data_IF_459033588558
#
_entry.id   IF_459033588558
#
_cell.length_a   1.000
_cell.length_b   1.000
_cell.length_c   1.000
_cell.angle_alpha   90.00
_cell.angle_beta   90.00
_cell.angle_gamma   90.00
#
_symmetry.space_group_name_H-M   'P 1'
#
loop_
_entity.id
_entity.type
_entity.pdbx_description
1 polymer ?
#
# COMPACT_ATOMS: atom_id res chain seq x y z
N UNK A 1 -27.58 -18.70 -5.63
CA UNK A 1 -25.95 -18.31 -5.94
C UNK A 1 -25.88 -16.86 -4.58
N UNK A 2 -24.27 -17.32 -4.25
CA UNK A 2 -23.75 -16.05 -3.83
C UNK A 2 -23.60 -14.72 -4.30
N UNK A 3 -24.66 -13.68 -4.01
CA UNK A 3 -23.71 -12.25 -4.94
C UNK A 3 -22.02 -12.45 -4.80
N UNK A 4 -21.21 -12.95 -5.44
CA UNK A 4 -20.15 -12.14 -5.20
C UNK A 4 -20.16 -10.37 -5.46
N UNK A 5 -20.17 -9.91 -3.72
CA UNK A 5 -20.19 -8.94 -3.86
C UNK A 5 -18.72 -8.13 -4.02
N UNK A 6 -17.87 -7.52 -5.14
CA UNK A 6 -17.29 -6.74 -6.04
C UNK A 6 -16.97 -5.22 -5.41
N UNK A 7 -16.12 -5.12 -4.49
CA UNK A 7 -15.62 -3.50 -4.30
C UNK A 7 -14.76 -3.32 -5.52
N UNK A 8 -14.84 -1.71 -5.43
CA UNK A 8 -13.61 -1.11 -6.15
C UNK A 8 -13.38 -0.85 -5.53
N UNK A 9 -11.62 -0.58 -5.27
CA UNK A 9 -10.87 0.22 -4.23
C UNK A 9 -9.85 1.15 -5.26
N UNK A 10 -9.95 2.45 -4.86
CA UNK A 10 -9.03 3.29 -5.05
C UNK A 10 -7.49 3.84 -4.53
N UNK A 11 -6.63 3.58 -4.79
CA UNK A 11 -5.84 4.17 -4.26
C UNK A 11 -5.39 5.15 -4.92
N UNK A 12 -4.81 6.57 -3.69
CA UNK A 12 -4.37 7.79 -4.40
C UNK A 12 -3.08 7.74 -3.59
N UNK A 13 -1.93 8.19 -4.72
CA UNK A 13 -0.83 8.25 -4.29
C UNK A 13 -0.26 9.76 -4.93
N UNK A 14 0.57 10.71 -3.68
CA UNK A 14 1.18 11.88 -4.12
C UNK A 14 2.29 11.66 -5.61
N UNK A 15 2.68 12.38 -6.49
CA UNK A 15 3.39 12.67 -7.48
C UNK A 15 4.92 12.41 -7.00
N UNK A 16 5.18 12.72 -5.92
CA UNK A 16 6.63 12.76 -5.30
C UNK A 16 6.98 10.82 -4.98
N UNK A 17 5.64 10.09 -4.74
CA UNK A 17 5.84 8.87 -4.33
C UNK A 17 5.21 7.87 -5.82
N UNK A 18 5.04 8.57 -6.76
CA UNK A 18 4.66 7.97 -7.97
C UNK A 18 5.86 8.35 -8.83
N UNK A 19 7.00 8.96 -8.41
CA UNK A 19 8.58 9.44 -9.32
C UNK A 19 9.43 8.06 -8.92
N UNK A 20 8.79 7.93 -7.75
CA UNK A 20 10.05 6.91 -7.02
C UNK A 20 9.88 5.29 -7.00
N UNK A 21 8.66 5.63 -8.44
CA UNK A 21 8.57 3.89 -9.00
C UNK A 21 8.73 3.72 -10.19
N UNK A 22 9.32 2.47 -9.87
CA UNK A 22 9.86 1.98 -11.78
C UNK A 22 8.72 2.18 -12.74
N UNK A 23 9.47 2.25 -14.31
CA UNK A 23 8.28 1.93 -15.32
C UNK A 23 7.30 1.15 -15.07
N UNK A 24 7.01 0.37 -14.82
CA UNK A 24 5.70 -0.73 -14.79
C UNK A 24 5.24 0.03 -13.66
N UNK A 25 5.59 0.14 -12.52
CA UNK A 25 4.78 1.23 -10.83
C UNK A 25 3.89 2.45 -11.78
N UNK A 26 4.90 3.05 -12.62
CA UNK A 26 4.30 3.99 -12.55
C UNK A 26 3.06 4.29 -14.02
N UNK A 27 3.01 2.69 -14.82
CA UNK A 27 1.88 2.91 -15.86
C UNK A 27 0.63 2.03 -15.02
N UNK A 28 0.91 1.75 -14.02
CA UNK A 28 0.09 1.45 -13.25
C UNK A 28 -1.15 2.50 -12.96
N UNK A 29 -0.74 3.75 -12.66
CA UNK A 29 -1.48 4.79 -12.05
C UNK A 29 -1.78 6.07 -13.56
N UNK A 30 -3.28 6.26 -12.71
CA UNK A 30 -3.58 7.26 -14.16
C UNK A 30 -3.25 9.30 -13.05
N UNK A 31 -2.89 9.90 -13.37
CA UNK A 31 -2.52 11.76 -13.32
C UNK A 31 -4.02 11.57 -12.95
N UNK A 32 -4.39 12.12 -11.69
CA UNK A 32 -6.40 12.85 -11.38
C UNK A 32 -5.91 14.53 -11.77
N UNK A 33 -7.25 15.09 -12.05
CA UNK A 33 -7.01 15.99 -13.02
C UNK A 33 -6.91 17.33 -11.96
N UNK A 34 -6.03 18.07 -13.43
CA UNK A 34 -5.16 19.29 -12.44
C UNK A 34 -5.07 19.12 -10.97
N UNK A 35 -4.39 17.67 -10.44
CA UNK A 35 -3.99 17.54 -9.01
C UNK A 35 -2.34 17.11 -9.25
N UNK A 36 -1.68 17.58 -8.01
CA UNK A 36 -0.46 16.51 -7.53
C UNK A 36 -0.65 15.07 -7.25
N UNK A 37 -1.64 14.37 -7.52
CA UNK A 37 -1.85 13.08 -7.14
C UNK A 37 -2.05 12.80 -8.40
N UNK A 38 -2.30 11.00 -8.23
CA UNK A 38 -1.93 9.59 -9.32
C UNK A 38 -3.06 9.07 -8.65
N UNK A 39 -3.58 7.97 -9.28
CA UNK A 39 -4.68 7.24 -8.90
C UNK A 39 -4.74 5.92 -9.58
N UNK A 40 -4.61 4.85 -8.92
CA UNK A 40 -5.43 3.34 -9.89
C UNK A 40 -6.52 2.73 -9.12
N UNK A 41 -7.19 1.67 -9.94
CA UNK A 41 -8.27 1.18 -9.70
C UNK A 41 -8.12 -0.23 -9.50
N UNK A 42 -8.88 -1.26 -8.57
CA UNK A 42 -8.58 -2.47 -7.98
C UNK A 42 -9.65 -2.80 -7.83
N UNK A 43 -10.56 -4.33 -7.99
CA UNK A 43 -11.04 -4.99 -7.07
C UNK A 43 -10.86 -5.70 -6.13
N UNK A 44 -11.49 -5.59 -4.89
CA UNK A 44 -12.09 -6.67 -3.85
C UNK A 44 -12.61 -7.29 -3.62
N UNK A 45 -12.64 -8.61 -2.84
CA UNK A 45 -13.87 -9.47 -2.58
C UNK A 45 -14.52 -8.96 -1.23
N UNK A 46 -15.34 -9.10 -0.78
CA UNK A 46 -15.79 -9.03 0.54
C UNK A 46 -16.08 -10.30 1.26
N UNK A 47 -15.65 -11.24 0.75
CA UNK A 47 -16.01 -12.67 1.02
C UNK A 47 -14.94 -13.32 1.94
N UNK A 48 -15.27 -13.22 3.25
CA UNK A 48 -14.33 -13.84 4.46
C UNK A 48 -12.58 -13.90 4.24
N UNK A 49 -12.15 -13.29 3.29
CA UNK A 49 -10.44 -12.41 3.28
C UNK A 49 -10.62 -11.27 3.23
N UNK A 50 -11.03 -10.50 3.93
CA UNK A 50 -10.44 -8.93 4.17
C UNK A 50 -10.10 -8.29 3.24
N UNK A 51 -11.51 -7.19 2.71
CA UNK A 51 -10.85 -6.17 2.07
C UNK A 51 -9.52 -5.75 2.39
N UNK A 52 -8.97 -5.66 3.84
CA UNK A 52 -7.49 -5.36 4.18
C UNK A 52 -6.16 -6.31 3.62
N UNK A 53 -6.85 -7.69 3.29
CA UNK A 53 -5.98 -8.88 2.45
C UNK A 53 -5.75 -7.87 0.63
N UNK A 54 -6.54 -7.68 0.24
CA UNK A 54 -6.43 -7.20 -0.98
C UNK A 54 -5.47 -5.94 -0.95
N UNK A 55 -5.83 -4.83 -0.40
CA UNK A 55 -5.26 -3.48 0.16
C UNK A 55 -3.36 -3.95 0.31
N UNK A 56 -3.12 -5.02 0.82
CA UNK A 56 -2.24 -5.27 1.65
C UNK A 56 -1.30 -5.83 0.39
N UNK A 57 -2.39 -6.81 -0.32
CA UNK A 57 -1.28 -7.48 -1.72
C UNK A 57 -1.13 -6.49 -2.78
N UNK A 58 -2.05 -5.65 -3.14
CA UNK A 58 -1.81 -4.58 -4.00
C UNK A 58 -0.88 -3.57 -3.58
N UNK A 59 -1.20 -2.83 -2.71
CA UNK A 59 -0.18 -1.87 -1.70
C UNK A 59 1.64 -2.87 -1.92
N UNK A 60 1.85 -3.97 -1.66
CA UNK A 60 2.84 -4.89 -1.82
C UNK A 60 3.47 -4.43 -3.67
N UNK A 61 2.71 -4.90 -4.06
CA UNK A 61 3.24 -4.86 -5.69
C UNK A 61 3.56 -3.20 -5.62
N UNK A 62 1.95 -2.55 -5.71
CA UNK A 62 2.51 -1.68 -6.56
C UNK A 62 3.49 0.19 -6.27
N UNK A 63 3.47 -0.39 -4.53
CA UNK A 63 4.33 0.84 -3.79
C UNK A 63 5.27 0.08 -2.81
N UNK A 64 5.79 -1.41 -2.81
CA UNK A 64 7.17 -1.48 -2.57
C UNK A 64 7.88 -2.47 -3.48
N UNK A 65 7.11 -3.28 -4.00
CA UNK A 65 8.14 -4.25 -5.36
C UNK A 65 8.28 -3.11 -6.44
N UNK A 66 7.62 -2.53 -6.66
CA UNK A 66 7.30 -1.52 -7.93
C UNK A 66 8.49 -0.22 -7.53
N UNK A 67 8.60 -0.05 -6.50
CA UNK A 67 9.66 1.10 -5.92
C UNK A 67 11.16 0.84 -5.69
N UNK A 68 11.70 1.40 -6.32
CA UNK A 68 13.35 1.17 -6.98
C UNK A 68 13.93 1.95 -5.76
N UNK A 69 13.04 2.30 -4.80
CA UNK A 69 14.06 2.97 -3.67
C UNK A 69 14.15 1.95 -2.58
N UNK A 70 13.15 0.85 -2.75
CA UNK A 70 13.30 -0.34 -1.65
C UNK A 70 13.97 -1.51 -2.25
N UNK A 71 14.19 -1.35 -3.64
CA UNK A 71 15.14 -2.64 -4.45
C UNK A 71 14.52 -4.07 -3.97
N UNK A 72 13.21 -4.06 -3.74
CA UNK A 72 12.79 -5.58 -3.50
C UNK A 72 12.73 -6.29 -4.71
N UNK A 73 13.62 -8.04 -4.53
CA UNK A 73 13.65 -8.95 -5.76
C UNK A 73 13.37 -10.02 -4.99
N UNK A 74 13.06 -11.25 -6.03
CA UNK A 74 12.78 -12.82 -6.00
C UNK A 74 12.92 -13.21 -4.73
N UNK A 75 14.26 -13.15 -4.03
CA UNK A 75 14.98 -13.30 -2.90
C UNK A 75 14.71 -12.41 -1.88
N UNK A 76 14.12 -11.32 -1.81
CA UNK A 76 13.42 -10.11 -0.68
C UNK A 76 12.13 -10.96 0.02
N UNK A 77 12.59 -11.44 1.46
CA UNK A 77 11.50 -11.93 2.59
C UNK A 77 10.58 -10.04 2.51
N UNK A 78 9.56 -9.94 2.19
CA UNK A 78 8.65 -8.88 2.73
C UNK A 78 7.77 -9.79 3.00
N UNK A 79 7.41 -9.21 4.70
CA UNK A 79 5.58 -9.29 4.98
C UNK A 79 5.31 -8.12 5.13
N UNK A 80 3.75 -7.92 4.60
CA UNK A 80 3.03 -6.45 5.39
C UNK A 80 1.71 -6.90 6.31
N UNK A 81 1.85 -5.77 7.08
CA UNK A 81 0.86 -6.38 7.98
C UNK A 81 -0.39 -4.92 8.15
N UNK A 82 -1.45 -4.77 8.20
CA UNK A 82 -2.21 -3.61 8.16
C UNK A 82 -2.45 -3.15 9.95
N UNK A 83 -2.50 -1.67 10.16
CA UNK A 83 -2.70 -1.38 11.90
C UNK A 83 -3.76 -0.30 11.63
N UNK A 84 -4.73 -0.08 12.37
CA UNK A 84 -5.54 0.93 12.64
C UNK A 84 -4.54 1.82 13.82
N UNK A 85 -4.00 3.18 13.16
CA UNK A 85 -3.71 3.97 14.29
C UNK A 85 -4.48 4.76 14.87
N UNK A 86 -4.72 4.37 16.47
CA UNK A 86 -5.75 5.14 17.14
C UNK A 86 -6.74 5.08 17.14
N UNK A 87 -7.94 5.91 17.57
CA UNK A 87 -9.53 5.40 17.63
C UNK A 87 -10.21 6.25 16.95
N UNK A 88 -9.60 6.41 15.82
CA UNK A 88 -9.94 7.09 14.50
C UNK A 88 -9.91 6.59 13.53
N UNK A 89 -10.96 5.81 12.86
CA UNK A 89 -11.56 5.33 11.69
C UNK A 89 -10.97 5.74 10.31
N UNK A 90 -10.59 7.05 10.43
CA UNK A 90 -10.14 7.94 8.86
C UNK A 90 -8.80 7.15 8.88
N UNK A 91 -7.65 6.64 9.35
CA UNK A 91 -6.30 6.46 9.31
C UNK A 91 -5.90 4.83 9.16
N UNK A 92 -5.25 3.85 8.55
CA UNK A 92 -4.56 3.20 8.54
C UNK A 92 -3.24 3.03 8.35
N UNK A 93 -2.63 2.01 8.76
CA UNK A 93 -0.83 2.36 8.33
C UNK A 93 -0.64 0.38 7.24
N UNK A 94 0.13 0.36 6.71
CA UNK A 94 0.55 -0.39 6.07
C UNK A 94 2.70 -0.64 6.65
N UNK A 95 2.56 -1.60 7.86
CA UNK A 95 4.02 -2.06 8.29
C UNK A 95 4.06 -2.99 7.34
N UNK A 96 5.68 -2.69 6.65
CA UNK A 96 5.74 -4.13 5.67
C UNK A 96 7.58 -4.19 6.68
N UNK A 97 8.17 -5.38 6.71
CA UNK A 97 8.97 -5.94 7.41
C UNK A 97 9.83 -6.26 6.01
N UNK A 98 10.86 -6.11 6.23
CA UNK A 98 11.61 -6.48 4.19
C UNK A 98 13.46 -7.14 4.82
N UNK A 99 14.03 -7.93 4.26
CA UNK A 99 14.54 -8.77 4.71
C UNK A 99 15.28 -9.28 3.32
N UNK A 100 16.19 -8.44 2.97
CA UNK A 100 17.41 -8.73 2.00
C UNK A 100 18.40 -10.01 1.87
N UNK A 101 18.43 -10.71 1.32
CA UNK A 101 19.43 -11.72 1.08
C UNK A 101 20.87 -11.23 1.56
N UNK A 102 21.30 -12.44 2.64
CA UNK A 102 22.32 -12.09 2.88
C UNK A 102 22.73 -10.74 3.91
N UNK A 103 21.45 -10.22 4.58
CA UNK A 103 21.69 -9.16 5.61
C UNK A 103 21.45 -9.90 6.85
N UNK A 104 21.23 -10.04 7.77
CA UNK A 104 20.82 -10.37 9.47
C UNK A 104 19.83 -9.47 9.18
N UNK A 105 19.93 -7.98 8.89
CA UNK A 105 19.25 -7.34 9.84
C UNK A 105 17.85 -7.10 8.61
N UNK A 106 16.32 -6.73 9.59
CA UNK A 106 14.98 -6.32 8.98
C UNK A 106 15.25 -5.01 8.92
N UNK A 107 14.01 -4.37 8.03
CA UNK A 107 14.18 -3.03 7.56
C UNK A 107 12.95 -2.50 7.95
N UNK A 108 12.38 -1.65 7.98
CA UNK A 108 10.75 -1.87 8.49
C UNK A 108 10.53 -0.19 8.04
N UNK A 109 8.85 -0.45 7.16
CA UNK A 109 8.86 0.78 6.56
C UNK A 109 7.09 1.12 7.19
N UNK A 110 6.80 1.93 7.46
CA UNK A 110 5.56 2.36 7.25
C UNK A 110 4.36 3.39 6.61
N UNK A 111 3.82 2.66 5.52
CA UNK A 111 3.25 3.55 5.04
C UNK A 111 2.02 4.03 5.31
N UNK A 112 1.66 5.18 5.29
CA UNK A 112 0.33 5.79 6.00
C UNK A 112 -0.92 6.12 5.24
N UNK A 113 -1.61 5.73 5.32
CA UNK A 113 -2.85 6.07 4.77
C UNK A 113 -4.27 7.27 5.61
N UNK A 114 -4.80 7.74 4.38
CA UNK A 114 -6.10 8.43 4.73
C UNK A 114 -6.88 7.85 4.15
N UNK A 115 -8.27 7.09 4.57
CA UNK A 115 -9.31 6.97 4.21
C UNK A 115 -10.01 8.12 3.47
N UNK A 116 -10.62 8.21 2.26
CA UNK A 116 -11.18 9.49 1.65
C UNK A 116 -12.81 9.10 1.80
N UNK A 117 -13.02 7.65 1.35
CA UNK A 117 -14.35 7.58 1.02
C UNK A 117 -14.79 5.83 1.19
N UNK A 118 -16.23 6.01 1.47
CA UNK A 118 -16.31 4.21 1.78
C UNK A 118 -18.07 4.05 1.34
N UNK A 119 -18.30 3.61 0.49
CA UNK A 119 -19.48 3.11 0.05
C UNK A 119 -19.43 1.27 -0.28
N UNK A 120 -20.86 0.69 -0.38
CA UNK A 120 -21.12 -0.48 -0.48
C UNK A 120 -20.34 -1.33 -1.81
N UNK A 121 -19.75 -0.34 -2.70
CA UNK A 121 -19.20 -1.39 -3.94
C UNK A 121 -18.05 -0.11 -3.86
N UNK A 122 -17.73 0.44 -3.16
CA UNK A 122 -16.55 1.60 -3.83
C UNK A 122 -15.44 2.06 -2.07
N UNK A 123 -14.18 1.95 -2.07
CA UNK A 123 -13.44 2.50 -1.06
C UNK A 123 -12.00 3.09 -1.77
N UNK A 124 -12.15 4.49 -1.14
CA UNK A 124 -10.57 4.81 -1.71
C UNK A 124 -10.06 5.37 -0.15
N UNK A 125 -8.67 5.68 -0.45
CA UNK A 125 -8.15 5.77 0.39
C UNK A 125 -6.88 6.60 -0.29
N UNK A 126 -5.68 7.55 0.48
CA UNK A 126 -4.76 8.31 -0.05
C UNK A 126 -3.77 8.07 0.71
N UNK A 127 -2.24 7.58 0.18
CA UNK A 127 -0.96 7.59 0.85
C UNK A 127 -0.49 9.11 1.25
N UNK A 128 -0.53 9.44 2.62
CA UNK A 128 -0.58 10.72 3.04
C UNK A 128 1.31 10.51 2.79
N UNK A 129 1.74 9.53 2.97
CA UNK A 129 3.33 9.29 3.16
C UNK A 129 4.03 8.10 3.96
N UNK A 130 5.53 7.79 3.56
CA UNK A 130 6.39 6.89 3.88
C UNK A 130 6.82 7.19 5.02
N UNK A 131 7.40 6.43 6.18
CA UNK A 131 8.15 6.22 7.00
C UNK A 131 9.37 5.13 7.55
N UNK A 132 10.50 5.30 6.60
CA UNK A 132 11.35 4.24 7.10
C UNK A 132 11.50 4.05 8.75
N UNK A 133 11.61 3.35 9.28
CA UNK A 133 12.11 2.99 10.62
C UNK A 133 13.13 2.41 10.31
N UNK A 134 14.37 2.07 10.55
CA UNK A 134 15.74 1.55 10.51
C UNK A 134 15.62 1.21 11.84
N UNK A 135 16.63 -0.24 11.89
CA UNK A 135 16.22 -1.02 12.98
C UNK A 135 15.96 -0.61 14.55
N UNK A 136 14.78 -1.30 15.16
CA UNK A 136 15.32 -1.09 16.50
C UNK A 136 16.14 -1.91 17.25
N UNK A 137 17.22 -1.84 17.42
CA UNK A 137 18.80 -1.87 17.85
C UNK A 137 18.78 -1.24 19.18
N UNK A 138 17.75 -0.40 19.71
CA UNK A 138 18.27 0.13 20.88
C UNK A 138 16.74 0.25 21.50
N UNK A 139 16.30 -0.79 22.34
CA UNK A 139 15.55 -1.42 23.33
C UNK A 139 16.17 -2.31 24.15
#
# INVERSE_FOLDING_TARGET
MKNDSTVTCRLYIPQKNHEKLNEEGREVFTKADDSSLYFTDFAAGFDGGSLYECIIAFCEVCLLTLNDVYGIKEDTDLKTEIFKLGQTDKTFSLLSTIKYAGNEKEYHEMLNFNRLEVRDDFFSFELLGDQSMFSLDFL
#
